data_IF_877077180294
#
_entry.id   IF_877077180294
#
_cell.length_a   1.000
_cell.length_b   1.000
_cell.length_c   1.000
_cell.angle_alpha   90.00
_cell.angle_beta   90.00
_cell.angle_gamma   90.00
#
_symmetry.space_group_name_H-M   'P 1'
#
loop_
_entity.id
_entity.type
_entity.pdbx_description
1 polymer ?
#
# COMPACT_ATOMS: atom_id res chain seq x y z
N UNK A 1 7.51 8.62 3.74
CA UNK A 1 6.25 8.44 3.28
C UNK A 1 5.07 9.84 2.71
N UNK A 2 5.35 10.72 3.96
CA UNK A 2 4.72 12.04 3.62
C UNK A 2 4.93 12.72 2.75
N UNK A 3 5.54 12.95 1.97
CA UNK A 3 6.29 13.62 1.01
C UNK A 3 5.30 12.71 -0.43
N UNK A 4 5.30 11.42 -0.60
CA UNK A 4 4.49 11.12 -1.19
C UNK A 4 2.96 11.23 -1.45
N UNK A 5 2.25 11.33 -0.08
CA UNK A 5 0.75 11.36 0.24
C UNK A 5 0.79 13.05 -0.02
N UNK A 6 1.58 13.80 0.41
CA UNK A 6 1.32 15.26 -0.13
C UNK A 6 1.34 15.50 -1.99
N UNK A 7 2.03 14.52 -2.32
CA UNK A 7 1.98 14.26 -3.98
C UNK A 7 0.51 14.19 -4.44
N UNK A 8 -0.01 13.26 -3.73
CA UNK A 8 -1.27 12.82 -3.95
C UNK A 8 -2.25 14.09 -4.09
N UNK A 9 -2.25 14.49 -2.48
CA UNK A 9 -3.37 15.31 -2.20
C UNK A 9 -3.43 16.57 -2.92
N UNK A 10 -2.42 16.88 -3.53
CA UNK A 10 -2.37 18.45 -4.46
C UNK A 10 -3.09 18.37 -5.45
N UNK A 11 -3.24 16.79 -6.00
CA UNK A 11 -4.02 16.67 -7.03
C UNK A 11 -4.96 15.97 -7.54
N UNK A 12 -5.45 15.20 -6.02
CA UNK A 12 -6.69 14.27 -5.51
C UNK A 12 -7.79 14.91 -4.98
N UNK A 13 -8.98 15.03 -5.34
CA UNK A 13 -9.84 15.34 -4.46
C UNK A 13 -10.51 14.24 -3.67
N UNK A 14 -9.75 13.50 -3.00
CA UNK A 14 -9.87 12.14 -2.06
C UNK A 14 -9.15 12.76 -1.25
N UNK A 15 -9.71 12.04 0.41
CA UNK A 15 -8.89 12.89 1.56
C UNK A 15 -8.01 11.91 1.70
N UNK A 16 -6.53 12.13 2.23
CA UNK A 16 -5.52 11.33 3.13
C UNK A 16 -5.40 11.79 4.78
N UNK A 17 -5.57 10.08 5.07
CA UNK A 17 -5.51 10.75 6.50
C UNK A 17 -4.13 10.34 7.02
N UNK A 18 -3.44 10.62 7.48
CA UNK A 18 -1.67 9.85 7.92
C UNK A 18 -1.93 10.13 9.31
N UNK A 19 -1.89 8.39 10.10
CA UNK A 19 -1.87 8.17 11.43
C UNK A 19 -0.54 7.48 11.96
N UNK A 20 0.53 7.99 12.61
CA UNK A 20 0.98 7.95 13.49
C UNK A 20 1.32 6.94 14.30
N UNK A 21 1.63 5.66 14.93
CA UNK A 21 1.30 5.21 16.11
C UNK A 21 2.83 4.63 16.53
N UNK A 22 3.59 5.29 16.02
CA UNK A 22 5.37 5.14 16.69
C UNK A 22 5.13 4.97 18.45
N UNK A 23 5.37 4.23 18.87
CA UNK A 23 5.70 3.70 20.28
C UNK A 23 7.04 4.28 20.89
N UNK A 24 7.25 5.58 20.65
CA UNK A 24 8.44 6.40 20.90
C UNK A 24 9.89 5.90 20.21
N UNK A 25 9.42 4.77 18.94
CA UNK A 25 10.35 4.05 18.64
C UNK A 25 10.49 5.08 16.98
N UNK A 26 11.50 5.86 16.77
CA UNK A 26 11.75 6.03 15.32
C UNK A 26 12.97 5.29 14.43
N UNK A 27 12.48 4.77 13.69
CA UNK A 27 13.41 4.18 12.90
C UNK A 27 13.46 5.01 11.86
N UNK A 28 15.57 5.25 11.62
CA UNK A 28 16.01 5.90 10.48
C UNK A 28 16.49 5.23 9.47
N UNK A 29 15.91 5.06 8.17
CA UNK A 29 16.84 4.19 7.36
C UNK A 29 17.23 4.99 6.30
N UNK A 30 17.60 4.44 5.36
CA UNK A 30 18.12 5.33 4.38
C UNK A 30 17.08 5.56 3.22
N UNK A 31 16.90 6.44 2.11
CA UNK A 31 16.12 6.69 1.42
C UNK A 31 16.07 5.49 -0.20
N UNK A 32 15.37 4.82 -0.02
CA UNK A 32 15.50 3.80 -1.12
C UNK A 32 14.27 4.54 -1.86
N UNK A 33 15.34 4.34 -3.17
CA UNK A 33 14.23 4.54 -4.23
C UNK A 33 13.28 3.60 -4.11
N UNK A 34 13.57 1.87 -4.52
CA UNK A 34 12.80 0.69 -4.89
C UNK A 34 11.57 1.28 -3.75
N UNK A 35 11.40 1.67 -2.26
CA UNK A 35 10.58 1.12 -1.36
C UNK A 35 10.00 2.36 -1.53
N UNK A 36 10.38 3.69 -2.17
CA UNK A 36 9.46 4.85 -2.40
C UNK A 36 8.28 4.52 -3.68
N UNK A 37 9.26 3.54 -4.82
CA UNK A 37 8.04 3.16 -5.44
C UNK A 37 6.88 2.27 -5.78
N UNK A 38 7.32 1.24 -4.56
CA UNK A 38 6.52 0.39 -4.11
C UNK A 38 5.70 1.11 -3.03
N UNK A 39 5.77 2.14 -2.47
CA UNK A 39 4.71 2.85 -2.20
C UNK A 39 3.89 3.64 -2.81
N UNK A 40 4.34 4.23 -3.95
CA UNK A 40 3.53 4.99 -4.40
C UNK A 40 2.61 4.04 -5.61
N UNK A 41 3.10 3.02 -5.69
CA UNK A 41 2.09 2.13 -6.38
C UNK A 41 0.79 1.36 -5.77
N UNK A 42 1.08 1.54 -4.46
CA UNK A 42 0.18 1.19 -3.24
C UNK A 42 -0.70 2.31 -2.86
N UNK A 43 -0.24 3.53 -2.64
CA UNK A 43 -0.62 4.65 -2.61
C UNK A 43 -1.94 5.30 -3.64
N UNK A 44 -1.24 4.94 -4.79
CA UNK A 44 -1.67 5.56 -6.01
C UNK A 44 -2.95 4.51 -6.30
N UNK A 45 -3.08 2.87 -6.01
CA UNK A 45 -3.78 2.32 -6.31
C UNK A 45 -5.35 2.58 -5.10
N UNK A 46 -4.66 2.51 -4.46
CA UNK A 46 -6.14 2.96 -3.24
C UNK A 46 -6.27 4.62 -3.42
N UNK A 47 -5.65 5.86 -4.13
CA UNK A 47 -6.05 6.78 -4.91
C UNK A 47 -6.87 6.71 -6.07
N UNK A 48 -7.05 5.37 -6.34
CA UNK A 48 -7.53 5.18 -8.44
C UNK A 48 -9.08 4.27 -7.49
N UNK A 49 -8.90 3.83 -6.44
CA UNK A 49 -9.85 2.65 -6.17
C UNK A 49 -11.19 3.28 -4.78
N UNK A 50 -10.50 4.18 -4.74
CA UNK A 50 -11.18 4.40 -3.24
C UNK A 50 -12.14 5.87 -3.62
N UNK A 51 -13.29 5.60 -2.47
CA UNK A 51 -14.37 6.12 -2.66
C UNK A 51 -14.33 7.99 -2.50
N UNK A 52 -13.93 8.05 -1.26
CA UNK A 52 -13.51 9.58 -0.66
C UNK A 52 -12.41 9.28 0.22
N UNK A 53 -11.68 8.60 1.12
CA UNK A 53 -11.13 8.33 2.25
C UNK A 53 -9.89 7.60 2.01
N UNK A 54 -8.47 7.72 2.06
CA UNK A 54 -7.62 6.95 2.38
C UNK A 54 -6.51 6.88 3.32
N UNK A 55 -6.55 6.08 4.05
CA UNK A 55 -5.92 5.87 5.35
C UNK A 55 -4.95 5.25 5.29
N UNK A 56 -3.43 6.06 6.03
CA UNK A 56 -2.26 5.43 5.81
C UNK A 56 -1.47 5.22 7.29
N UNK A 57 -1.39 4.24 7.71
CA UNK A 57 -1.47 3.83 9.19
C UNK A 57 0.68 3.59 9.19
N UNK A 58 1.53 4.35 9.97
CA UNK A 58 2.35 3.83 10.47
C UNK A 58 2.88 3.43 11.56
N UNK A 59 2.96 2.34 12.14
CA UNK A 59 2.94 1.52 13.83
C UNK A 59 4.76 1.23 13.62
N UNK A 60 5.31 1.35 14.57
CA UNK A 60 6.51 0.42 14.86
C UNK A 60 6.89 0.34 16.20
N UNK A 61 7.05 -0.93 16.84
CA UNK A 61 7.77 -1.21 17.90
C UNK A 61 9.06 -1.50 17.86
N UNK A 62 9.50 -2.58 18.77
CA UNK A 62 11.04 -3.03 19.46
C UNK A 62 11.40 -3.41 17.71
N UNK A 63 10.69 -4.38 17.49
CA UNK A 63 11.01 -5.35 16.77
C UNK A 63 9.90 -5.36 15.03
N UNK A 64 9.37 -4.56 14.94
CA UNK A 64 8.55 -4.53 13.74
C UNK A 64 7.97 -2.93 13.18
N UNK A 65 8.66 -2.74 12.17
CA UNK A 65 7.86 -1.30 11.16
C UNK A 65 6.74 -1.76 10.71
N UNK A 66 5.38 -0.90 10.31
CA UNK A 66 4.22 -1.52 9.66
C UNK A 66 3.86 -0.05 9.18
N UNK A 67 3.49 -0.66 8.02
CA UNK A 67 2.72 0.71 7.18
C UNK A 67 1.10 -0.21 6.59
N UNK A 68 0.14 0.73 6.95
CA UNK A 68 -1.01 -0.07 6.17
C UNK A 68 -1.69 1.18 5.85
N UNK A 69 -2.18 0.95 4.56
CA UNK A 69 -2.91 1.65 3.55
C UNK A 69 -4.47 0.96 3.28
N UNK A 70 -4.80 1.64 4.05
CA UNK A 70 -6.39 1.46 3.21
C UNK A 70 -7.49 2.22 2.65
N UNK A 71 -8.14 2.29 2.36
CA UNK A 71 -9.26 2.76 0.98
C UNK A 71 -10.32 2.46 1.66
N UNK A 72 -11.11 3.18 1.37
CA UNK A 72 -13.27 2.94 1.48
C UNK A 72 -13.72 2.76 -0.18
N UNK A 73 -12.93 2.37 -0.37
CA UNK A 73 -13.76 1.32 -1.91
C UNK A 73 -14.15 0.32 -1.61
N UNK A 74 -14.84 -0.19 -3.14
CA UNK A 74 -14.89 -2.23 -3.43
C UNK A 74 -13.97 -2.88 -2.81
N UNK A 75 -13.27 -2.33 -2.16
CA UNK A 75 -12.00 -3.65 -1.81
C UNK A 75 -11.24 -4.47 -3.00
N UNK A 76 -10.54 -5.30 -3.04
CA UNK A 76 -9.88 -6.43 -3.98
C UNK A 76 -11.20 -7.28 -4.35
N UNK A 77 -11.12 -7.46 -5.71
CA UNK A 77 -11.69 -8.53 -6.29
C UNK A 77 -11.87 -9.91 -5.53
N UNK A 78 -12.78 -10.49 -4.84
CA UNK A 78 -12.33 -12.04 -4.08
C UNK A 78 -11.45 -13.00 -4.99
N UNK A 79 -11.95 -12.75 -6.10
CA UNK A 79 -11.50 -14.08 -7.13
C UNK A 79 -10.16 -13.95 -7.21
N UNK A 80 -9.89 -12.74 -7.61
CA UNK A 80 -8.10 -12.37 -7.32
C UNK A 80 -7.21 -11.82 -6.39
N UNK A 81 -7.73 -11.95 -5.31
CA UNK A 81 -7.12 -11.19 -3.95
C UNK A 81 -5.98 -12.16 -3.96
N UNK A 82 -6.24 -14.05 -3.65
CA UNK A 82 -5.00 -14.63 -3.45
C UNK A 82 -3.84 -14.79 -4.32
N UNK A 83 -4.13 -14.06 -5.86
CA UNK A 83 -3.13 -13.77 -6.63
C UNK A 83 -2.61 -12.43 -7.26
N UNK A 84 -3.23 -11.38 -6.08
CA UNK A 84 -2.41 -9.93 -6.23
C UNK A 84 -0.91 -10.39 -5.99
N UNK A 85 -0.03 -9.32 -7.44
CA UNK A 85 1.43 -9.72 -6.53
C UNK A 85 2.17 -10.66 -7.76
N UNK A 86 0.86 -11.43 -8.38
CA UNK A 86 1.29 -11.63 -9.40
C UNK A 86 1.40 -11.27 -10.84
N UNK A 87 2.42 -11.70 -11.98
CA UNK A 87 2.65 -10.20 -13.34
C UNK A 87 1.30 -10.75 -13.78
N UNK A 88 0.70 -10.02 -14.38
CA UNK A 88 -0.83 -10.05 -15.41
C UNK A 88 -1.76 -10.30 -15.07
N UNK A 89 -2.42 -10.23 -14.05
CA UNK A 89 -3.73 -10.87 -13.56
C UNK A 89 -4.50 -9.43 -13.69
N UNK A 90 -5.54 -10.15 -14.65
CA UNK A 90 -7.12 -9.06 -15.28
C UNK A 90 -7.91 -9.69 -14.49
N UNK A 91 -8.82 -9.39 -14.17
CA UNK A 91 -10.39 -9.22 -13.72
C UNK A 91 -11.47 -9.88 -14.74
N UNK A 92 -12.32 -10.79 -14.72
CA UNK A 92 -12.85 -11.66 -15.50
C UNK A 92 -14.40 -9.89 -15.87
N UNK A 93 -14.37 -9.67 -14.91
CA UNK A 93 -15.28 -8.78 -14.69
C UNK A 93 -15.11 -6.79 -15.27
N UNK A 94 -13.86 -6.32 -15.91
CA UNK A 94 -13.21 -5.21 -16.27
C UNK A 94 -13.64 -5.41 -17.62
N UNK A 95 -15.31 -5.03 -17.57
CA UNK A 95 -15.24 -4.00 -18.66
C UNK A 95 -15.05 -2.52 -18.83
N UNK A 96 -14.13 -2.28 -17.82
CA UNK A 96 -13.67 -0.52 -18.15
C UNK A 96 -12.75 -0.47 -17.56
N UNK A 97 -12.01 -0.02 -18.95
CA UNK A 97 -10.39 -0.23 -19.57
C UNK A 97 -9.23 1.11 -18.30
N UNK A 98 -10.42 1.91 -17.72
CA UNK A 98 -10.08 3.00 -16.81
C UNK A 98 -9.39 2.48 -15.19
N UNK A 99 -10.59 1.09 -14.93
CA UNK A 99 -10.02 0.70 -13.88
C UNK A 99 -9.04 -0.84 -13.82
N UNK A 100 -8.61 -1.20 -15.21
CA UNK A 100 -7.49 -2.09 -15.43
C UNK A 100 -6.09 -1.46 -15.40
N UNK A 101 -5.69 -1.77 -14.10
CA UNK A 101 -4.04 -1.86 -13.12
C UNK A 101 -4.10 -2.08 -12.19
N UNK A 102 -4.53 -3.35 -11.41
CA UNK A 102 -4.26 -3.59 -10.21
C UNK A 102 -3.28 -4.83 -10.46
N UNK A 103 -3.09 -5.02 -11.46
CA UNK A 103 -2.19 -6.43 -12.16
C UNK A 103 -0.68 -6.03 -11.97
N UNK A 104 -0.61 -5.07 -12.70
CA UNK A 104 1.15 -4.55 -13.01
C UNK A 104 1.78 -3.65 -11.80
N UNK A 105 1.06 -2.86 -11.59
CA UNK A 105 1.53 -1.96 -10.21
C UNK A 105 1.18 -2.55 -9.11
N UNK A 106 0.57 -3.38 -9.14
CA UNK A 106 0.22 -4.17 -7.69
C UNK A 106 1.91 -5.45 -7.73
N UNK A 107 1.95 -5.83 -8.57
CA UNK A 107 3.01 -6.80 -9.41
C UNK A 107 4.67 -5.84 -8.59
N UNK A 108 4.25 -4.97 -9.42
CA UNK A 108 5.56 -3.69 -9.04
C UNK A 108 5.94 -3.39 -7.65
N UNK A 109 4.92 -2.71 -7.45
CA UNK A 109 4.94 -2.55 -5.57
C UNK A 109 4.93 -3.72 -4.82
N UNK A 110 4.69 -4.71 -4.72
CA UNK A 110 5.27 -6.29 -3.86
C UNK A 110 6.44 -6.55 -4.18
N UNK A 111 6.88 -6.65 -5.64
CA UNK A 111 8.15 -7.13 -5.98
C UNK A 111 9.25 -5.89 -5.32
N UNK A 112 9.11 -4.84 -5.45
CA UNK A 112 10.12 -3.65 -4.99
C UNK A 112 10.41 -3.66 -3.47
N UNK A 113 9.09 -4.19 -2.58
CA UNK A 113 8.91 -3.49 -1.40
C UNK A 113 9.75 -5.38 -0.67
N UNK A 114 9.44 -6.17 -1.74
CA UNK A 114 9.53 -7.76 -0.86
C UNK A 114 11.13 -7.74 -1.08
N UNK A 115 12.07 -7.27 -2.15
CA UNK A 115 13.17 -7.29 -2.43
C UNK A 115 13.70 -6.20 -1.61
N UNK A 116 13.49 -5.30 -0.71
CA UNK A 116 13.70 -4.62 0.45
C UNK A 116 13.54 -5.08 2.06
N UNK A 117 12.90 -6.42 1.65
CA UNK A 117 13.11 -7.40 3.26
C UNK A 117 11.80 -7.06 3.90
N UNK A 118 11.09 -6.56 2.87
CA UNK A 118 9.34 -6.51 3.32
C UNK A 118 8.64 -7.64 3.27
N UNK A 119 7.18 -7.67 4.10
CA UNK A 119 6.63 -8.73 4.07
C UNK A 119 5.08 -7.89 3.02
N UNK A 120 4.59 -8.47 2.32
CA UNK A 120 3.10 -7.56 1.75
C UNK A 120 2.24 -8.77 1.72
N UNK A 121 0.93 -8.22 2.11
CA UNK A 121 0.29 -8.47 2.04
C UNK A 121 -1.44 -7.74 1.93
N UNK A 122 -2.58 -8.51 1.13
CA UNK A 122 -3.68 -7.78 1.02
C UNK A 122 -4.36 -8.37 1.89
N UNK A 123 -5.39 -7.59 2.20
CA UNK A 123 -6.88 -7.98 2.44
C UNK A 123 -8.06 -7.21 2.61
N UNK A 124 -9.30 -7.36 2.61
CA UNK A 124 -10.51 -6.53 2.38
C UNK A 124 -11.05 -6.85 3.85
N UNK A 125 -11.41 -4.99 4.39
CA UNK A 125 -11.73 -4.66 5.14
C UNK A 125 -13.59 -5.02 5.23
N UNK A 126 -13.83 -6.41 6.18
CA UNK A 126 -14.98 -6.32 5.89
C UNK A 126 -16.21 -5.44 6.15
N UNK A 127 -15.95 -4.54 7.21
CA UNK A 127 -16.91 -3.19 8.05
C UNK A 127 -17.04 -2.13 6.71
N UNK A 128 -16.45 -1.86 5.72
CA UNK A 128 -16.06 -0.62 4.92
C UNK A 128 -16.06 -1.58 3.39
N UNK A 129 -15.68 -2.62 3.13
CA UNK A 129 -15.83 -3.30 2.31
C UNK A 129 -14.52 -2.66 1.52
N UNK A 130 -13.66 -1.84 2.41
CA UNK A 130 -12.28 -1.19 1.69
C UNK A 130 -11.40 -2.52 1.29
N UNK A 131 -10.36 -1.88 0.44
CA UNK A 131 -8.97 -3.21 0.66
C UNK A 131 -7.95 -2.26 1.29
N UNK A 132 -7.17 -3.39 1.83
CA UNK A 132 -6.16 -2.96 3.02
C UNK A 132 -4.79 -3.50 2.36
N UNK A 133 -3.38 -2.84 2.14
CA UNK A 133 -2.08 -3.70 1.97
C UNK A 133 -1.59 -3.35 3.22
N UNK A 134 -0.67 -4.25 3.63
CA UNK A 134 -0.47 -4.17 4.95
C UNK A 134 1.27 -4.79 4.55
N UNK A 135 2.05 -3.50 5.22
CA UNK A 135 3.77 -3.97 4.54
C UNK A 135 4.51 -3.83 5.93
N UNK A 136 4.98 -4.78 5.76
CA UNK A 136 5.69 -5.12 7.40
C UNK A 136 7.33 -5.81 6.67
N UNK A 137 8.23 -4.97 8.05
CA UNK A 137 9.35 -5.25 8.15
C UNK A 137 10.28 -5.55 9.63
N UNK A 138 10.82 -6.51 9.70
CA UNK A 138 11.66 -6.27 10.80
C UNK A 138 12.52 -5.76 10.69
N UNK A 139 12.96 -4.48 12.16
CA UNK A 139 13.52 -3.11 12.24
C UNK A 139 14.98 -3.76 12.01
N UNK A 140 15.59 -4.76 12.20
CA UNK A 140 16.92 -5.29 11.98
C UNK A 140 17.26 -5.20 10.48
N UNK A 141 16.15 -5.68 9.75
CA UNK A 141 16.43 -5.98 8.34
C UNK A 141 16.16 -4.55 7.87
N UNK A 142 15.39 -3.23 8.31
CA UNK A 142 15.67 -1.91 7.81
C UNK A 142 17.13 -1.37 7.83
N UNK A 143 16.92 -1.67 9.00
CA UNK A 143 19.01 -1.14 9.30
C UNK A 143 20.22 -1.38 8.79
N UNK A 144 19.98 -2.69 7.30
CA UNK A 144 20.59 -3.02 6.25
C UNK A 144 20.36 -1.89 4.90
N UNK A 145 19.42 -1.84 4.66
CA UNK A 145 19.08 -0.80 3.52
C UNK A 145 19.27 0.46 3.50
#
# INVERSE_FOLDING_TARGET
>A
LSAIILSYEEISEKKFILINKDDNFSIKFNRSLEINYGLRNFIGNANKFSNYNIEVTIKSDEKFSEILIQDDGPGFPEDIIDKLGEPYIRTSSNKDESKTGLGLGTFIGKTLLEKNNAKVEFKNVKKNKGALVKIVWLNENLKKI
#
